data_IF_456950328265
#
_entry.id   IF_456950328265
#
_cell.length_a   1.000
_cell.length_b   1.000
_cell.length_c   1.000
_cell.angle_alpha   90.00
_cell.angle_beta   90.00
_cell.angle_gamma   90.00
#
_symmetry.space_group_name_H-M   'P 1'
#
loop_
_entity.id
_entity.type
_entity.pdbx_description
1 polymer ?
#
# COMPACT_ATOMS: atom_id res chain seq x y z
N UNK A 1 -14.66 25.71 -2.76
CA UNK A 1 -14.76 26.31 -4.34
C UNK A 1 -13.69 27.31 -4.69
N UNK A 2 -12.45 27.66 -4.43
CA UNK A 2 -11.86 28.13 -4.46
C UNK A 2 -10.48 27.73 -5.28
N UNK A 3 -10.13 26.87 -5.48
CA UNK A 3 -8.85 26.14 -6.36
C UNK A 3 -9.46 26.59 -7.69
N UNK A 4 -10.60 25.59 -8.31
CA UNK A 4 -10.84 26.41 -9.40
C UNK A 4 -11.13 27.40 -10.27
N UNK A 5 -11.40 28.47 -8.87
CA UNK A 5 -11.21 29.88 -9.17
C UNK A 5 -10.16 30.49 -9.68
N UNK A 6 -9.08 30.51 -8.38
CA UNK A 6 -7.86 30.98 -8.53
C UNK A 6 -7.07 29.87 -10.04
N UNK A 7 -7.52 29.21 -9.74
CA UNK A 7 -6.86 28.17 -11.11
C UNK A 7 -7.34 28.88 -12.63
N UNK A 8 -8.33 28.85 -12.68
CA UNK A 8 -9.23 29.80 -14.14
C UNK A 8 -8.20 31.23 -14.38
N UNK A 9 -8.69 32.18 -12.81
CA UNK A 9 -8.01 33.49 -12.84
C UNK A 9 -6.44 33.06 -13.46
N UNK A 10 -5.68 32.30 -13.57
CA UNK A 10 -4.40 32.22 -13.43
C UNK A 10 -4.19 31.48 -15.41
N UNK A 11 -4.93 30.62 -15.56
CA UNK A 11 -4.49 29.92 -16.50
C UNK A 11 -5.68 30.02 -17.09
N UNK A 12 -6.51 30.95 -17.94
CA UNK A 12 -7.39 30.86 -18.56
C UNK A 12 -7.94 29.50 -19.75
N UNK A 13 -6.81 28.73 -19.80
CA UNK A 13 -7.29 27.77 -20.82
C UNK A 13 -7.81 26.76 -19.85
N UNK A 14 -7.87 26.65 -18.64
CA UNK A 14 -8.48 25.18 -18.01
C UNK A 14 -10.38 25.37 -18.13
N UNK A 15 -10.22 24.24 -18.42
CA UNK A 15 -11.99 23.94 -19.13
C UNK A 15 -12.56 22.96 -18.01
N UNK A 16 -11.47 22.77 -16.73
CA UNK A 16 -11.94 21.74 -15.85
C UNK A 16 -11.17 21.36 -14.98
N UNK A 17 -11.56 21.47 -13.19
CA UNK A 17 -10.79 21.20 -12.69
C UNK A 17 -11.31 19.99 -11.69
N UNK A 18 -10.77 18.77 -11.73
CA UNK A 18 -11.47 17.85 -10.79
C UNK A 18 -10.46 17.27 -9.83
N UNK A 19 -10.90 17.17 -9.05
CA UNK A 19 -10.32 16.28 -7.59
C UNK A 19 -10.18 14.84 -7.85
N UNK A 20 -8.71 14.29 -8.06
CA UNK A 20 -8.32 13.29 -8.58
C UNK A 20 -8.02 12.67 -6.71
N UNK A 21 -9.70 11.38 -6.66
CA UNK A 21 -9.07 10.57 -5.43
C UNK A 21 -7.78 9.69 -5.97
N UNK A 22 -6.79 10.04 -5.03
CA UNK A 22 -5.34 9.32 -5.00
C UNK A 22 -5.82 7.76 -4.29
N UNK A 23 -6.90 7.15 -5.31
CA UNK A 23 -7.49 5.84 -5.56
C UNK A 23 -6.18 4.79 -5.41
N UNK A 24 -5.03 4.75 -5.59
CA UNK A 24 -3.31 4.67 -5.13
C UNK A 24 -3.99 3.51 -6.20
N UNK A 25 -2.59 2.55 -6.91
CA UNK A 25 -2.62 1.97 -7.45
C UNK A 25 -3.43 0.55 -7.44
N UNK A 26 -3.72 -0.26 -8.13
CA UNK A 26 -4.66 -1.23 -8.03
C UNK A 26 -3.60 -2.85 -7.42
N UNK A 27 -4.04 -3.31 -6.68
CA UNK A 27 -3.35 -4.10 -5.92
C UNK A 27 -2.78 -5.51 -6.73
N UNK A 28 -1.76 -5.70 -6.87
CA UNK A 28 -0.81 -6.96 -7.69
C UNK A 28 0.11 -7.46 -6.91
N UNK A 29 0.49 -9.02 -7.12
CA UNK A 29 1.05 -9.76 -6.70
C UNK A 29 2.97 -9.31 -6.89
N UNK A 30 3.12 -8.25 -8.33
CA UNK A 30 3.95 -7.74 -8.31
C UNK A 30 4.31 -6.81 -7.46
N UNK A 31 3.31 -5.86 -7.25
CA UNK A 31 3.12 -4.44 -6.74
C UNK A 31 3.74 -4.75 -5.24
N UNK A 32 2.56 -5.57 -4.60
CA UNK A 32 2.76 -5.83 -3.20
C UNK A 32 4.40 -6.64 -3.04
N UNK A 33 5.05 -7.73 -4.38
CA UNK A 33 5.76 -8.29 -4.21
C UNK A 33 7.32 -7.32 -3.64
N UNK A 34 7.10 -6.26 -4.70
CA UNK A 34 7.51 -4.95 -4.73
C UNK A 34 8.05 -4.38 -3.15
N UNK A 35 6.75 -3.92 -2.95
CA UNK A 35 6.81 -3.20 -1.28
C UNK A 35 7.22 -4.16 -0.36
N UNK A 36 7.29 -5.58 -0.40
CA UNK A 36 7.96 -6.76 0.23
C UNK A 36 9.66 -6.83 0.03
N UNK A 37 10.04 -6.47 -1.08
CA UNK A 37 11.33 -6.46 -1.28
C UNK A 37 11.99 -5.09 -1.02
N UNK A 38 11.52 -4.01 -0.59
CA UNK A 38 12.29 -3.01 0.53
C UNK A 38 12.18 -3.30 1.81
N UNK A 39 11.23 -4.27 2.12
CA UNK A 39 11.28 -4.86 3.98
C UNK A 39 12.17 -5.65 4.41
N UNK A 40 12.53 -6.67 3.23
CA UNK A 40 13.37 -7.93 3.35
C UNK A 40 14.51 -7.73 3.94
N UNK A 41 15.38 -6.71 3.51
CA UNK A 41 16.42 -6.14 4.24
C UNK A 41 17.15 -6.33 5.74
N UNK A 42 15.58 -5.56 6.23
CA UNK A 42 15.69 -5.47 7.42
C UNK A 42 14.87 -6.52 8.74
N UNK A 43 14.05 -7.15 7.44
CA UNK A 43 13.21 -8.40 8.09
C UNK A 43 15.23 -9.50 8.37
N UNK A 44 15.80 -9.26 7.49
CA UNK A 44 17.10 -10.49 7.67
C UNK A 44 17.85 -10.11 8.97
N UNK A 45 18.36 -8.85 9.02
CA UNK A 45 19.27 -8.08 10.17
C UNK A 45 18.39 -8.50 11.73
N UNK A 46 16.95 -8.20 11.53
CA UNK A 46 15.95 -9.00 12.81
C UNK A 46 15.58 -10.39 13.03
N UNK A 47 16.26 -11.38 12.10
CA UNK A 47 16.44 -12.60 11.92
C UNK A 47 15.10 -12.94 11.81
N UNK A 48 13.90 -12.39 10.94
CA UNK A 48 12.78 -12.87 10.33
C UNK A 48 12.96 -13.12 8.67
N UNK A 49 11.70 -13.49 8.09
CA UNK A 49 11.49 -13.44 6.70
C UNK A 49 10.28 -13.15 6.09
N UNK A 50 9.59 -12.57 5.23
CA UNK A 50 8.42 -12.58 4.83
C UNK A 50 8.05 -12.65 3.23
N UNK A 51 7.17 -13.49 3.34
CA UNK A 51 6.57 -14.08 1.75
C UNK A 51 4.80 -13.54 2.29
N UNK A 52 4.91 -13.62 0.06
CA UNK A 52 3.03 -13.44 0.08
C UNK A 52 2.80 -14.73 -0.02
N UNK A 53 1.20 -14.94 0.27
CA UNK A 53 1.16 -16.38 0.76
C UNK A 53 0.13 -16.56 -0.54
N UNK A 54 -0.65 -15.80 -0.32
CA UNK A 54 -1.76 -15.22 -1.00
C UNK A 54 -2.51 -14.32 -1.36
N UNK A 55 -3.46 -13.82 -2.53
CA UNK A 55 -4.48 -12.55 -2.50
C UNK A 55 -6.10 -12.61 -3.13
N UNK A 56 -6.88 -12.55 -2.31
CA UNK A 56 -8.29 -13.04 -2.43
C UNK A 56 -8.91 -11.74 -2.99
N UNK A 57 -9.80 -11.85 -3.75
CA UNK A 57 -10.88 -10.54 -3.49
C UNK A 57 -9.96 -9.77 -4.14
N UNK A 58 -9.50 -9.76 -5.07
CA UNK A 58 -8.08 -8.40 -5.37
C UNK A 58 -9.09 -7.30 -6.41
N UNK A 59 -10.38 -7.51 -7.40
CA UNK A 59 -10.97 -7.06 -8.60
C UNK A 59 -12.17 -6.98 -7.59
N UNK A 60 -12.58 -7.46 -5.94
CA UNK A 60 -13.58 -7.15 -5.27
C UNK A 60 -13.78 -5.80 -4.29
N UNK A 61 -14.78 -5.74 -3.74
CA UNK A 61 -15.07 -4.51 -3.08
C UNK A 61 -14.04 -4.67 -0.94
N UNK A 62 -13.13 -5.72 -1.40
CA UNK A 62 -12.11 -5.95 0.04
C UNK A 62 -11.02 -6.86 -0.44
N UNK A 63 -10.34 -6.48 -0.80
CA UNK A 63 -9.15 -6.85 -1.33
C UNK A 63 -8.56 -7.61 0.51
N UNK A 64 -7.81 -8.74 -0.22
CA UNK A 64 -7.19 -9.31 1.20
C UNK A 64 -5.83 -9.57 0.78
N UNK A 65 -4.77 -9.53 1.38
CA UNK A 65 -3.65 -10.29 1.31
C UNK A 65 -3.21 -10.88 2.71
N UNK A 66 -2.66 -12.21 2.43
CA UNK A 66 -2.51 -13.03 3.33
C UNK A 66 -0.67 -13.18 3.15
N UNK A 67 -0.17 -12.62 3.99
CA UNK A 67 1.37 -12.62 4.27
C UNK A 67 1.84 -13.51 5.28
N UNK A 68 3.05 -14.31 5.17
CA UNK A 68 3.51 -15.57 5.87
C UNK A 68 4.75 -14.47 6.82
N UNK A 69 4.77 -14.32 8.00
CA UNK A 69 6.30 -13.86 8.56
C UNK A 69 6.61 -14.60 9.84
N UNK A 70 8.05 -14.68 9.36
CA UNK A 70 8.66 -15.54 10.47
C UNK A 70 9.58 -14.79 10.96
N UNK A 71 10.18 -15.40 12.21
CA UNK A 71 10.82 -14.76 13.12
C UNK A 71 10.54 -14.16 14.86
N UNK A 72 11.25 -14.45 15.53
CA UNK A 72 10.76 -13.93 16.48
C UNK A 72 11.42 -12.44 17.63
N UNK A 73 10.92 -11.83 18.30
CA UNK A 73 11.63 -11.11 18.70
C UNK A 73 10.27 -9.67 19.18
N UNK A 74 10.63 -8.56 19.58
CA UNK A 74 9.83 -7.18 19.40
C UNK A 74 9.77 -6.56 17.91
N UNK A 75 11.59 -6.43 17.88
CA UNK A 75 10.90 -5.82 15.87
C UNK A 75 10.32 -6.49 15.27
N UNK A 76 10.31 -7.41 15.34
CA UNK A 76 9.22 -8.20 13.99
C UNK A 76 7.47 -7.56 14.14
N UNK A 77 7.42 -7.50 15.71
CA UNK A 77 6.07 -6.55 16.02
C UNK A 77 5.98 -5.23 15.14
N UNK A 78 7.37 -4.59 15.57
CA UNK A 78 7.12 -2.94 14.41
C UNK A 78 7.17 -3.14 13.24
N UNK A 79 8.24 -3.98 12.71
CA UNK A 79 8.19 -3.95 11.20
C UNK A 79 6.13 -4.51 10.46
N UNK A 80 6.31 -5.48 10.87
CA UNK A 80 4.53 -6.02 11.10
C UNK A 80 3.61 -4.48 10.49
N UNK A 81 4.13 -3.44 11.40
CA UNK A 81 2.92 -2.10 11.47
C UNK A 81 3.81 -1.63 10.25
N UNK A 82 5.32 -1.40 9.77
CA UNK A 82 5.52 -0.65 8.59
C UNK A 82 5.23 -1.27 7.47
N UNK A 83 5.34 -2.93 7.49
CA UNK A 83 4.61 -2.89 6.40
C UNK A 83 3.38 -2.76 6.15
N UNK A 84 2.63 -3.21 7.32
CA UNK A 84 0.85 -2.60 6.85
C UNK A 84 1.03 -1.40 6.23
N UNK A 85 2.17 -1.01 7.15
CA UNK A 85 1.65 1.34 6.43
C UNK A 85 1.94 1.14 5.11
N UNK A 86 3.20 0.29 4.70
CA UNK A 86 3.68 0.60 3.43
C UNK A 86 2.69 0.25 2.03
N UNK A 87 2.18 -1.23 2.18
CA UNK A 87 1.37 -1.64 1.36
C UNK A 87 0.23 -0.79 1.50
N UNK A 88 -0.63 -0.42 2.33
CA UNK A 88 -1.63 0.83 2.70
C UNK A 88 -1.66 1.90 1.75
N UNK A 89 0.04 2.08 1.98
CA UNK A 89 -0.13 3.66 1.26
C UNK A 89 0.12 3.26 -0.07
N UNK A 90 0.75 2.02 -0.80
CA UNK A 90 0.56 2.34 -2.09
C UNK A 90 -0.76 1.95 -2.81
N UNK A 91 -1.16 0.98 -1.98
CA UNK A 91 -2.37 0.31 -1.87
C UNK A 91 -4.09 0.83 -1.29
N UNK A 92 -4.67 1.65 -1.22
CA UNK A 92 -5.24 2.15 -0.52
C UNK A 92 -6.32 0.91 -0.55
N UNK A 93 -6.74 0.44 -1.85
CA UNK A 93 -7.81 -0.10 -1.19
C UNK A 93 -7.86 -1.52 -0.79
N UNK A 94 -6.69 -1.76 -0.40
CA UNK A 94 -6.47 -3.29 0.16
C UNK A 94 -7.04 -3.02 1.66
N UNK A 95 -8.68 -3.78 2.04
CA UNK A 95 -9.24 -3.89 2.79
C UNK A 95 -8.28 -4.34 4.46
N UNK A 96 -7.84 -5.42 3.66
CA UNK A 96 -7.19 -6.59 5.06
C UNK A 96 -6.08 -6.92 5.01
N UNK A 97 -5.13 -6.89 5.64
CA UNK A 97 -3.50 -7.77 5.57
C UNK A 97 -3.43 -8.59 6.54
N UNK A 98 -3.24 -10.25 6.58
CA UNK A 98 -3.75 -11.23 7.27
C UNK A 98 -2.16 -11.46 7.41
N UNK A 99 -1.47 -11.40 8.71
CA UNK A 99 -0.46 -12.04 8.85
C UNK A 99 -0.01 -13.86 10.05
N UNK A 100 0.38 -14.27 8.86
CA UNK A 100 0.18 -15.94 9.17
C UNK A 100 1.89 -16.42 9.54
#
# INVERSE_FOLDING_TARGET
MGIEKRLRERIPEIESVVAVEDAGEQPSSEGVEQVLDQVRPFLKIAGGSIELVSMTNIDGPAPVVNLRLTGTGAAIQSVKVEISSRIRRRFPRIAQIVFT
#
